data_IF_473554476429
#
_entry.id   IF_473554476429
#
_cell.length_a   1.000
_cell.length_b   1.000
_cell.length_c   1.000
_cell.angle_alpha   90.00
_cell.angle_beta   90.00
_cell.angle_gamma   90.00
#
_symmetry.space_group_name_H-M   'P 1'
#
loop_
_entity.id
_entity.type
_entity.pdbx_description
1 polymer ?
#
# COMPACT_ATOMS: atom_id res chain seq x y z
N UNK A 1 9.75 12.15 14.76
CA UNK A 1 8.98 11.29 15.83
C UNK A 1 8.88 9.93 14.96
N UNK A 2 9.22 8.69 15.68
CA UNK A 2 9.09 7.45 14.46
C UNK A 2 7.65 7.41 15.87
N UNK A 3 6.67 6.82 15.33
CA UNK A 3 4.95 6.11 15.51
C UNK A 3 5.13 4.76 15.40
N UNK A 4 4.88 3.69 16.42
CA UNK A 4 4.81 2.47 15.12
C UNK A 4 3.37 2.11 15.97
N UNK A 5 2.40 1.53 15.26
CA UNK A 5 1.25 0.68 15.78
C UNK A 5 1.54 -1.00 15.31
N UNK A 6 1.00 -1.69 16.30
CA UNK A 6 1.20 -3.08 15.66
C UNK A 6 -0.13 -3.75 15.68
N UNK A 7 -0.19 -3.80 14.49
CA UNK A 7 -1.88 -4.87 14.23
C UNK A 7 -1.12 -6.59 14.02
N UNK A 8 -1.86 -7.46 14.81
CA UNK A 8 -1.94 -8.52 14.79
C UNK A 8 -2.87 -9.65 13.90
N UNK A 9 -2.60 -10.73 13.64
CA UNK A 9 -3.66 -11.54 12.57
C UNK A 9 -5.24 -12.00 13.00
N UNK A 10 -5.87 -11.62 12.25
CA UNK A 10 -7.46 -11.85 12.45
C UNK A 10 -7.70 -13.10 12.03
N UNK A 11 -8.20 -14.13 12.39
CA UNK A 11 -8.82 -15.10 11.97
C UNK A 11 -10.39 -14.66 11.52
N UNK A 12 -10.66 -15.19 9.95
CA UNK A 12 -11.90 -14.86 9.35
C UNK A 12 -13.38 -14.87 10.26
N UNK A 13 -13.23 -16.05 10.52
CA UNK A 13 -14.62 -16.14 11.59
C UNK A 13 -14.72 -15.39 12.66
N UNK A 14 -13.62 -14.08 13.46
CA UNK A 14 -13.77 -13.44 14.11
C UNK A 14 -14.14 -12.40 13.55
N UNK A 15 -13.69 -12.10 12.43
CA UNK A 15 -14.10 -10.42 11.56
C UNK A 15 -15.25 -10.70 11.09
N UNK A 16 -16.04 -11.75 10.84
CA UNK A 16 -17.55 -11.79 10.75
C UNK A 16 -18.43 -11.32 12.23
N UNK A 17 -18.05 -11.38 12.80
CA UNK A 17 -18.70 -10.62 14.44
C UNK A 17 -18.31 -9.37 14.69
N UNK A 18 -17.06 -8.61 13.86
CA UNK A 18 -16.85 -7.38 14.56
C UNK A 18 -17.78 -5.94 14.21
N UNK A 19 -18.16 -5.26 14.90
CA UNK A 19 -18.81 -4.17 14.53
C UNK A 19 -17.74 -3.24 14.06
N UNK A 20 -17.93 -1.89 13.38
CA UNK A 20 -17.72 -0.85 12.54
C UNK A 20 -16.67 -0.49 13.37
N UNK A 21 -16.25 -0.23 14.51
CA UNK A 21 -15.27 0.37 15.49
C UNK A 21 -14.11 -1.02 15.29
N UNK A 22 -14.50 -2.21 15.58
CA UNK A 22 -13.65 -3.27 15.53
C UNK A 22 -13.15 -3.50 14.26
N UNK A 23 -13.43 -3.32 13.04
CA UNK A 23 -13.29 -3.42 11.91
C UNK A 23 -11.98 -2.60 11.32
N UNK A 24 -12.78 -1.11 11.62
CA UNK A 24 -11.79 0.02 11.52
C UNK A 24 -10.34 0.07 12.34
N UNK A 25 -10.32 -0.74 13.48
CA UNK A 25 -9.19 -0.17 14.79
C UNK A 25 -8.63 -1.55 13.71
N UNK A 26 -8.89 -2.90 13.32
CA UNK A 26 -8.09 -3.50 12.80
C UNK A 26 -7.66 -3.74 11.45
N UNK A 27 -8.30 -3.25 10.40
CA UNK A 27 -8.09 -3.19 9.21
C UNK A 27 -8.09 -1.96 8.46
N UNK A 28 -8.16 -0.57 9.09
CA UNK A 28 -8.29 0.50 8.92
C UNK A 28 -6.52 1.51 9.17
N UNK A 29 -6.14 1.99 8.51
CA UNK A 29 -4.62 2.66 8.90
C UNK A 29 -5.41 4.19 8.80
N UNK A 30 -5.17 4.78 9.85
CA UNK A 30 -5.74 6.47 9.58
C UNK A 30 -5.08 6.91 10.35
N UNK A 31 -4.07 8.40 9.76
CA UNK A 31 -3.20 9.40 10.32
C UNK A 31 -1.83 8.97 9.88
N UNK A 32 -1.91 8.30 8.79
CA UNK A 32 -0.40 7.87 7.90
C UNK A 32 0.05 9.43 8.24
N UNK A 33 -0.12 10.91 7.90
CA UNK A 33 0.58 11.50 7.39
C UNK A 33 0.57 12.43 8.16
N UNK A 34 1.32 12.82 9.45
CA UNK A 34 1.63 13.68 9.95
C UNK A 34 2.99 14.76 9.97
N UNK A 35 2.67 15.62 9.57
CA UNK A 35 4.06 16.92 9.54
C UNK A 35 4.99 16.33 11.20
N UNK A 36 6.11 16.47 10.41
CA UNK A 36 7.43 16.26 11.08
C UNK A 36 7.44 14.72 11.61
N UNK A 37 6.70 13.89 11.33
CA UNK A 37 6.57 12.08 12.17
C UNK A 37 6.98 11.48 10.99
N UNK A 38 7.14 10.19 10.81
CA UNK A 38 7.17 9.28 10.48
C UNK A 38 6.15 8.39 10.97
N UNK A 39 4.86 8.00 10.75
CA UNK A 39 4.18 6.78 11.16
C UNK A 39 3.95 5.54 10.81
N UNK A 40 4.60 4.30 11.16
CA UNK A 40 3.97 3.13 11.03
C UNK A 40 3.20 2.32 11.19
N UNK A 41 2.24 1.35 10.38
CA UNK A 41 1.58 0.50 10.90
C UNK A 41 2.18 -0.79 10.58
N UNK A 42 2.94 -2.07 11.69
CA UNK A 42 3.28 -3.27 11.51
C UNK A 42 2.29 -3.88 11.58
N UNK A 43 1.98 -5.02 10.62
CA UNK A 43 0.75 -5.93 10.39
C UNK A 43 1.51 -7.37 10.90
N UNK A 44 0.90 -8.13 11.36
CA UNK A 44 1.38 -9.43 11.64
C UNK A 44 0.93 -10.14 9.90
N UNK A 45 -0.05 -9.85 9.19
CA UNK A 45 -0.16 -10.72 8.03
C UNK A 45 1.11 -10.15 7.16
N UNK A 46 2.17 -11.15 7.28
CA UNK A 46 3.19 -11.29 6.32
C UNK A 46 4.17 -10.65 6.66
N UNK A 47 4.34 -9.74 8.06
CA UNK A 47 5.25 -8.44 8.52
C UNK A 47 5.10 -7.66 7.83
N UNK A 48 3.53 -7.05 6.92
CA UNK A 48 3.87 -5.98 6.14
C UNK A 48 4.30 -4.94 6.67
N UNK A 49 4.91 -3.84 6.16
CA UNK A 49 4.41 -2.52 7.24
C UNK A 49 3.98 -1.62 5.99
N UNK A 50 3.26 -0.69 6.70
CA UNK A 50 2.87 0.59 5.89
C UNK A 50 2.99 1.67 6.90
N UNK A 51 2.87 2.61 5.85
CA UNK A 51 2.88 3.78 6.51
C UNK A 51 3.05 5.21 5.80
N UNK A 52 3.85 6.51 6.59
CA UNK A 52 3.69 7.82 5.91
C UNK A 52 5.08 8.43 6.58
N UNK A 53 5.81 9.19 5.95
CA UNK A 53 6.79 9.82 6.51
C UNK A 53 6.41 11.60 5.95
N UNK A 54 6.25 12.75 6.77
CA UNK A 54 6.13 13.77 6.28
C UNK A 54 6.99 14.78 6.59
N UNK A 55 8.46 15.25 6.30
CA UNK A 55 9.27 16.48 6.60
C UNK A 55 8.34 17.32 6.54
N UNK A 56 9.24 18.43 7.77
CA UNK A 56 8.50 19.57 7.79
C UNK A 56 9.71 20.74 8.41
N UNK A 57 10.35 21.00 7.62
CA UNK A 57 11.43 21.85 8.18
C UNK A 57 12.31 21.18 8.28
N UNK A 58 12.41 19.79 9.21
CA UNK A 58 13.71 18.75 9.20
C UNK A 58 13.66 17.98 8.79
N UNK A 59 14.71 16.93 8.64
CA UNK A 59 14.45 15.52 7.56
C UNK A 59 14.49 14.42 8.92
N UNK A 60 13.48 13.72 8.62
CA UNK A 60 13.08 12.13 8.99
C UNK A 60 13.71 10.94 9.02
N UNK A 61 14.37 10.57 9.63
CA UNK A 61 15.35 9.44 9.63
C UNK A 61 14.49 8.02 10.10
N UNK A 62 14.02 6.84 9.16
CA UNK A 62 14.15 5.40 9.65
C UNK A 62 14.81 5.00 9.60
N UNK A 63 15.21 4.43 10.88
CA UNK A 63 16.92 3.77 11.46
C UNK A 63 16.22 2.77 11.88
N UNK A 64 15.97 2.40 12.86
CA UNK A 64 15.52 1.51 14.16
C UNK A 64 13.93 1.33 14.06
N UNK A 65 13.24 0.07 13.95
CA UNK A 65 11.74 0.10 14.64
C UNK A 65 11.99 -1.42 15.32
N UNK A 66 11.64 -1.52 16.67
CA UNK A 66 11.43 -1.87 17.65
C UNK A 66 11.07 -3.53 16.77
N UNK A 67 10.13 -3.46 16.88
CA UNK A 67 8.73 -4.65 16.25
C UNK A 67 10.10 -5.68 15.79
N UNK A 68 10.72 -4.99 14.68
CA UNK A 68 11.58 -6.03 13.33
C UNK A 68 12.64 -6.74 14.03
N UNK A 69 12.98 -6.37 15.28
CA UNK A 69 13.94 -7.01 16.01
C UNK A 69 15.40 -7.02 15.39
N UNK A 70 15.78 -6.05 14.65
CA UNK A 70 16.99 -5.72 13.61
C UNK A 70 18.00 -4.53 13.79
N UNK A 71 19.22 -4.48 13.83
CA UNK A 71 19.72 -2.91 13.97
C UNK A 71 19.13 -1.62 13.11
N UNK A 72 18.70 -2.39 12.00
CA UNK A 72 18.20 -0.89 10.85
C UNK A 72 16.92 -1.30 10.77
N UNK A 73 15.80 -0.97 10.25
CA UNK A 73 14.73 -1.11 9.79
C UNK A 73 14.93 -2.12 8.47
N UNK A 74 16.16 -1.91 7.65
CA UNK A 74 15.92 -2.38 6.36
C UNK A 74 17.41 -3.71 5.94
N UNK A 75 17.47 -3.87 7.57
CA UNK A 75 18.44 -5.27 7.55
C UNK A 75 18.00 -6.68 7.09
N UNK A 76 17.06 -6.58 7.16
CA UNK A 76 16.03 -8.10 6.42
C UNK A 76 14.69 -7.53 6.34
N UNK A 77 14.78 -6.42 5.43
CA UNK A 77 13.29 -6.09 4.73
C UNK A 77 13.66 -4.84 3.74
N UNK A 78 13.14 -5.58 2.77
CA UNK A 78 12.90 -4.42 1.66
C UNK A 78 11.57 -3.25 1.56
N UNK A 79 11.96 -2.15 1.32
CA UNK A 79 10.96 -1.16 1.27
C UNK A 79 9.97 -0.45 -0.13
N UNK A 80 9.51 -0.02 -0.07
CA UNK A 80 8.64 0.58 -1.47
C UNK A 80 8.47 1.96 -1.13
N UNK A 81 8.41 2.98 -1.84
CA UNK A 81 8.24 4.31 -0.94
C UNK A 81 7.59 4.95 -2.04
N UNK A 82 6.34 5.76 -2.07
CA UNK A 82 5.52 6.41 -3.43
C UNK A 82 5.47 7.93 -2.64
N UNK A 83 5.89 8.73 -3.30
CA UNK A 83 5.63 10.24 -3.34
C UNK A 83 4.39 10.80 -3.69
N UNK A 84 3.62 10.77 -2.72
CA UNK A 84 2.20 11.23 -3.11
C UNK A 84 1.79 13.06 -2.69
N UNK A 85 3.17 13.83 -2.21
CA UNK A 85 3.32 15.39 -2.22
C UNK A 85 4.02 15.61 -3.16
N UNK A 86 4.72 16.61 -3.06
CA UNK A 86 5.51 17.67 -3.58
C UNK A 86 6.96 17.26 -3.96
N UNK A 87 7.68 17.60 -4.54
CA UNK A 87 8.72 17.25 -4.47
C UNK A 87 9.71 17.03 -3.62
N UNK A 88 10.41 15.95 -3.07
CA UNK A 88 11.09 15.68 -1.96
C UNK A 88 12.35 14.64 -2.32
N UNK A 89 13.08 14.76 -1.38
CA UNK A 89 14.61 13.95 -1.11
C UNK A 89 14.57 12.73 -0.41
N UNK A 90 14.82 11.35 -0.50
CA UNK A 90 15.04 9.81 -0.08
C UNK A 90 16.32 9.74 -0.17
N UNK A 91 17.24 9.79 1.29
CA UNK A 91 18.23 9.21 1.14
C UNK A 91 18.84 8.02 2.05
N UNK A 92 19.21 6.40 1.47
CA UNK A 92 19.79 5.63 1.59
C UNK A 92 21.14 5.16 1.48
N UNK A 93 21.89 4.39 2.30
CA UNK A 93 22.76 3.67 1.69
C UNK A 93 24.09 4.98 0.72
N UNK A 94 24.19 5.85 1.11
CA UNK A 94 25.19 6.57 0.67
C UNK A 94 24.38 7.06 -0.76
N UNK A 95 23.46 6.82 -1.24
CA UNK A 95 22.75 7.67 -2.15
C UNK A 95 21.65 8.17 -2.24
N UNK A 96 21.46 9.20 -2.93
CA UNK A 96 19.98 10.45 -2.77
C UNK A 96 19.46 10.14 -3.96
N UNK A 97 18.00 10.29 -3.99
CA UNK A 97 17.07 10.39 -5.11
C UNK A 97 15.87 11.44 -4.71
N UNK A 98 15.63 12.11 -5.43
CA UNK A 98 14.65 13.11 -5.56
C UNK A 98 13.24 12.42 -6.54
N UNK A 99 12.43 12.19 -5.38
CA UNK A 99 10.53 11.90 -5.69
C UNK A 99 10.10 13.10 -6.39
N UNK A 100 9.42 13.09 -7.38
CA UNK A 100 8.35 13.73 -7.76
C UNK A 100 7.27 13.44 -7.27
N UNK A 101 6.35 14.02 -7.38
CA UNK A 101 4.87 13.40 -6.83
C UNK A 101 4.33 12.02 -7.86
N UNK A 102 4.01 10.93 -7.46
CA UNK A 102 4.03 9.87 -8.42
C UNK A 102 4.73 8.80 -8.15
N UNK A 103 6.43 9.48 -8.50
CA UNK A 103 7.46 8.02 -8.37
C UNK A 103 7.75 7.66 -7.30
N UNK A 104 8.00 6.09 -8.08
CA UNK A 104 8.37 5.27 -7.02
C UNK A 104 9.66 5.01 -6.56
N UNK A 105 10.79 4.89 -5.52
CA UNK A 105 11.35 4.40 -4.88
C UNK A 105 11.48 2.84 -4.46
N UNK A 106 12.43 2.27 -4.60
CA UNK A 106 13.05 0.56 -4.05
C UNK A 106 14.17 0.26 -3.60
N UNK A 107 13.75 0.41 -2.18
CA UNK A 107 15.20 0.16 -1.37
C UNK A 107 15.20 -1.53 -1.09
N UNK A 108 16.31 -2.16 -1.36
CA UNK A 108 16.35 -3.20 -1.34
C UNK A 108 16.92 -3.84 0.64
N UNK A 109 17.06 -5.01 0.67
CA UNK A 109 17.92 -5.57 2.07
C UNK A 109 19.21 -4.89 2.37
N UNK A 110 19.27 -4.47 3.54
CA UNK A 110 20.31 -3.78 3.91
C UNK A 110 21.02 -2.55 3.27
N UNK A 111 19.84 -1.53 2.69
CA UNK A 111 19.86 -0.34 2.25
C UNK A 111 20.30 0.62 3.39
N UNK A 112 20.18 0.41 4.85
CA UNK A 112 20.45 1.08 5.77
C UNK A 112 19.78 1.42 6.20
N UNK A 113 19.92 2.88 7.62
CA UNK A 113 18.58 4.13 7.49
C UNK A 113 18.28 4.96 6.36
N UNK A 114 16.98 5.16 6.29
CA UNK A 114 16.08 6.20 4.92
C UNK A 114 15.94 7.37 5.57
N UNK A 115 16.50 8.47 5.23
CA UNK A 115 16.41 10.20 5.63
C UNK A 115 15.46 10.46 4.41
N UNK A 116 14.60 10.61 5.08
CA UNK A 116 13.47 11.82 3.96
C UNK A 116 13.55 13.59 4.21
N UNK A 117 13.73 13.84 3.06
CA UNK A 117 13.61 15.61 3.46
C UNK A 117 12.74 16.21 1.92
N UNK A 118 12.89 17.90 2.40
CA UNK A 118 12.31 18.50 1.50
C UNK A 118 10.52 18.24 2.11
N UNK A 119 9.93 18.63 1.05
CA UNK A 119 8.47 19.30 0.60
C UNK A 119 7.31 17.83 0.39
N UNK A 120 8.50 16.42 0.54
CA UNK A 120 7.86 15.20 0.23
C UNK A 120 6.47 15.04 1.31
N UNK A 121 5.47 13.90 0.95
CA UNK A 121 4.81 13.57 1.68
C UNK A 121 4.65 11.85 1.37
N UNK A 122 5.67 11.09 1.72
CA UNK A 122 6.31 9.37 1.33
C UNK A 122 5.23 8.70 2.06
N UNK A 123 4.50 8.04 1.26
CA UNK A 123 4.03 6.57 1.62
C UNK A 123 5.32 5.51 1.74
N UNK A 124 5.11 4.54 2.97
CA UNK A 124 6.13 3.77 2.91
C UNK A 124 5.01 2.54 3.03
N UNK A 125 5.74 1.83 2.26
CA UNK A 125 5.50 0.07 2.20
C UNK A 125 6.80 -1.20 2.23
N UNK A 126 6.51 -2.11 3.39
CA UNK A 126 7.57 -2.50 3.88
C UNK A 126 7.42 -4.32 3.54
N UNK A 127 8.50 -5.62 2.93
CA UNK A 127 7.94 -6.64 3.62
C UNK A 127 9.27 -7.47 4.05
N UNK A 128 9.26 -8.55 4.70
CA UNK A 128 10.46 -9.26 5.00
C UNK A 128 11.20 -9.89 3.57
N UNK A 129 12.52 -9.48 3.85
CA UNK A 129 13.47 -9.98 2.58
C UNK A 129 14.54 -10.99 3.02
N UNK A 130 14.41 -11.70 2.44
CA UNK A 130 15.74 -12.84 2.24
C UNK A 130 16.72 -12.79 1.50
N UNK A 131 16.92 -11.88 0.51
CA UNK A 131 17.96 -11.32 -0.43
C UNK A 131 17.88 -10.04 -0.83
N UNK A 132 18.87 -9.45 -1.06
CA UNK A 132 19.46 -7.93 -1.60
C UNK A 132 18.90 -8.04 -3.10
N UNK A 133 17.95 -6.69 -3.48
CA UNK A 133 18.76 -6.40 -4.80
C UNK A 133 18.15 -5.27 -5.21
N UNK A 134 18.53 -4.23 -6.36
CA UNK A 134 19.80 -3.42 -6.48
C UNK A 134 18.38 -2.08 -6.43
N UNK A 135 18.50 -1.17 -5.56
CA UNK A 135 17.79 0.33 -4.77
C UNK A 135 17.88 1.33 -6.20
N UNK A 136 16.48 1.48 -6.55
CA UNK A 136 16.45 2.01 -7.83
C UNK A 136 14.23 2.56 -7.73
N UNK A 137 14.90 4.34 -8.59
CA UNK A 137 13.87 5.41 -8.52
C UNK A 137 13.28 4.57 -9.59
N UNK A 138 11.94 4.89 -10.08
CA UNK A 138 10.54 4.09 -10.91
C UNK A 138 10.02 5.59 -10.75
N UNK A 139 9.63 6.18 -12.11
CA UNK A 139 9.12 6.94 -12.34
C UNK A 139 8.17 6.61 -13.45
N UNK A 140 7.00 7.50 -13.36
CA UNK A 140 5.74 7.08 -14.25
C UNK A 140 6.10 6.78 -15.24
N UNK A 141 6.88 7.48 -15.88
CA UNK A 141 7.43 7.28 -17.53
C UNK A 141 8.04 5.61 -17.48
N UNK A 142 8.62 4.70 -16.51
CA UNK A 142 9.24 3.78 -16.36
C UNK A 142 8.28 2.58 -16.20
N UNK A 143 7.50 3.16 -15.48
CA UNK A 143 6.38 1.80 -15.18
C UNK A 143 5.47 1.06 -16.42
N UNK A 144 5.30 -0.05 -15.55
CA UNK A 144 4.47 -0.51 -16.70
C UNK A 144 2.95 -0.09 -16.53
N UNK A 145 2.47 0.41 -17.93
CA UNK A 145 1.03 0.88 -17.76
C UNK A 145 0.18 -0.05 -18.32
N UNK A 146 -0.95 -0.59 -17.87
CA UNK A 146 -2.40 -1.30 -18.00
C UNK A 146 -3.28 -0.42 -17.81
N UNK A 147 -4.44 -0.49 -19.20
CA UNK A 147 -5.81 0.26 -19.06
C UNK A 147 -6.72 -0.73 -19.24
N UNK A 148 -7.68 -1.14 -18.42
CA UNK A 148 -8.50 -1.86 -18.24
C UNK A 148 -10.21 -1.36 -18.04
N UNK A 149 -11.55 -1.98 -18.01
CA UNK A 149 -12.49 -1.51 -18.03
C UNK A 149 -13.23 -0.84 -19.02
N UNK A 150 -14.51 -0.54 -18.58
CA UNK A 150 -15.18 0.80 -19.50
C UNK A 150 -16.24 1.24 -18.95
N UNK A 151 -16.64 2.23 -19.82
CA UNK A 151 -17.34 3.20 -18.97
C UNK A 151 -18.62 2.76 -18.73
N UNK A 152 -19.74 1.81 -19.86
CA UNK A 152 -20.58 0.85 -19.37
C UNK A 152 -20.62 0.41 -18.10
N UNK A 153 -19.48 -0.16 -16.90
CA UNK A 153 -19.13 -0.77 -15.92
C UNK A 153 -18.21 -0.08 -15.06
N UNK A 154 -18.52 1.24 -15.37
CA UNK A 154 -18.38 2.27 -14.63
C UNK A 154 -16.57 1.85 -13.40
N UNK A 155 -15.77 1.16 -14.66
CA UNK A 155 -14.64 0.53 -13.89
C UNK A 155 -13.15 1.12 -14.61
N UNK A 156 -13.35 1.56 -15.61
CA UNK A 156 -12.07 2.37 -16.46
C UNK A 156 -11.71 3.31 -15.34
N UNK A 157 -10.24 2.48 -16.24
CA UNK A 157 -9.20 2.81 -14.93
C UNK A 157 -7.40 2.71 -15.91
N UNK A 158 -6.50 3.11 -14.86
CA UNK A 158 -5.11 2.71 -15.41
C UNK A 158 -4.26 2.67 -14.64
N UNK A 159 -3.31 1.41 -14.59
CA UNK A 159 -2.79 0.51 -13.82
C UNK A 159 -1.57 1.04 -14.17
N UNK A 160 -0.76 1.33 -13.46
CA UNK A 160 0.77 1.83 -13.05
C UNK A 160 1.67 0.58 -12.04
N UNK A 161 2.00 -0.38 -12.79
CA UNK A 161 3.05 -1.33 -12.45
C UNK A 161 4.30 -0.59 -12.12
N UNK A 162 4.79 -0.60 -10.73
CA UNK A 162 6.05 -0.07 -10.68
C UNK A 162 7.08 -1.47 -9.92
N UNK A 163 6.73 -1.58 -8.39
CA UNK A 163 7.31 -2.73 -8.11
C UNK A 163 6.90 -3.99 -8.61
N UNK A 164 7.30 -4.60 -9.59
CA UNK A 164 6.49 -6.04 -10.25
C UNK A 164 7.79 -6.14 -11.45
N UNK A 165 7.82 -7.73 -11.36
CA UNK A 165 8.80 -8.55 -12.16
C UNK A 165 8.85 -8.30 -14.31
N UNK A 166 7.99 -7.12 -14.02
CA UNK A 166 7.62 -6.59 -15.51
C UNK A 166 8.73 -5.11 -15.47
N UNK A 167 9.00 -4.84 -14.82
CA UNK A 167 9.80 -3.60 -14.38
C UNK A 167 10.95 -3.64 -13.60
N UNK A 168 11.22 -4.33 -12.43
CA UNK A 168 12.14 -4.47 -12.01
C UNK A 168 12.51 -6.39 -11.44
N UNK A 169 13.57 -6.19 -10.42
CA UNK A 169 13.54 -7.40 -9.51
C UNK A 169 13.48 -6.63 -7.89
N UNK A 170 12.55 -7.38 -7.02
CA UNK A 170 12.32 -7.73 -5.66
C UNK A 170 12.57 -8.74 -5.29
N UNK A 171 12.13 -8.83 -3.83
CA UNK A 171 12.59 -10.27 -2.75
C UNK A 171 10.63 -10.71 -3.17
N UNK A 172 9.90 -9.68 -2.80
CA UNK A 172 8.78 -10.26 -2.76
C UNK A 172 7.36 -9.05 -2.86
N UNK A 173 8.14 -7.68 -2.67
CA UNK A 173 6.96 -6.92 -2.46
C UNK A 173 6.95 -6.75 -3.63
N UNK A 174 5.39 -5.97 -4.33
CA UNK A 174 4.66 -5.55 -5.12
C UNK A 174 3.83 -4.26 -4.85
N UNK A 175 4.16 -3.52 -6.24
CA UNK A 175 3.93 -2.39 -5.43
C UNK A 175 3.62 -1.56 -7.13
N UNK A 176 2.21 -0.99 -7.01
CA UNK A 176 1.40 -0.30 -8.14
C UNK A 176 0.52 0.45 -7.47
N UNK A 177 -0.36 1.47 -8.50
CA UNK A 177 -1.20 2.51 -8.29
C UNK A 177 -1.66 1.99 -9.17
N UNK A 178 -3.31 2.47 -9.28
CA UNK A 178 -4.42 2.27 -10.28
C UNK A 178 -5.34 3.87 -9.92
N UNK A 179 -5.71 4.53 -11.07
CA UNK A 179 -5.92 5.81 -11.38
C UNK A 179 -6.99 5.72 -12.01
N UNK A 180 -8.58 5.62 -11.19
CA UNK A 180 -9.66 5.66 -11.90
C UNK A 180 -10.02 6.74 -13.25
N UNK A 181 -10.53 6.46 -14.53
CA UNK A 181 -11.17 7.47 -14.75
C UNK A 181 -12.15 7.99 -14.57
N UNK A 182 -12.74 9.65 -15.30
CA UNK A 182 -14.17 10.15 -14.79
C UNK A 182 -15.02 9.33 -15.74
N UNK A 183 -15.74 9.60 -14.62
CA UNK A 183 -17.55 8.45 -14.68
C UNK A 183 -17.22 6.79 -13.79
N UNK A 184 -16.07 6.77 -13.38
CA UNK A 184 -15.86 5.64 -12.89
C UNK A 184 -15.63 5.43 -11.72
N UNK A 185 -16.22 4.86 -11.06
CA UNK A 185 -16.23 4.52 -9.45
C UNK A 185 -15.50 3.02 -8.78
N UNK A 186 -15.73 2.10 -9.60
CA UNK A 186 -15.35 0.55 -8.90
C UNK A 186 -13.80 0.26 -9.49
N UNK A 187 -13.15 -0.23 -8.38
CA UNK A 187 -12.10 -0.95 -8.22
C UNK A 187 -12.11 -2.43 -7.99
N UNK A 188 -11.22 -2.53 -8.69
CA UNK A 188 -10.69 -4.83 -8.41
C UNK A 188 -12.15 -5.23 -8.27
N UNK A 189 -13.08 -4.97 -9.36
CA UNK A 189 -14.26 -5.21 -9.64
C UNK A 189 -14.40 -6.00 -10.90
N UNK A 190 -14.72 -7.62 -11.12
CA UNK A 190 -14.74 -8.23 -9.83
C UNK A 190 -13.70 -8.60 -8.99
N UNK A 191 -14.21 -8.78 -8.01
CA UNK A 191 -13.66 -8.71 -6.97
C UNK A 191 -12.72 -9.86 -6.58
N UNK A 192 -11.25 -10.35 -5.98
CA UNK A 192 -11.13 -11.54 -5.91
C UNK A 192 -10.09 -11.53 -4.81
N UNK A 193 -9.55 -12.24 -4.28
CA UNK A 193 -8.93 -12.70 -3.14
C UNK A 193 -7.41 -13.62 -3.31
N UNK A 194 -6.45 -13.71 -2.73
CA UNK A 194 -4.86 -14.01 -3.25
C UNK A 194 -4.26 -14.65 -1.93
N UNK A 195 -5.09 -16.56 -1.69
CA UNK A 195 -4.29 -16.97 -0.54
C UNK A 195 -2.86 -16.98 -0.08
N UNK A 196 -1.76 -16.56 -1.06
CA UNK A 196 -0.52 -16.38 -0.95
C UNK A 196 0.20 -15.33 -0.19
N UNK A 197 -0.65 -14.78 0.00
CA UNK A 197 -0.22 -13.18 0.20
C UNK A 197 -1.45 -12.02 0.77
N UNK A 198 -1.09 -10.90 1.30
CA UNK A 198 -1.53 -10.08 1.99
C UNK A 198 -1.17 -9.00 0.91
N UNK A 199 -2.62 -8.05 1.07
CA UNK A 199 -2.32 -6.68 0.17
C UNK A 199 -2.74 -5.54 1.36
N UNK A 200 -2.40 -4.32 0.73
CA UNK A 200 -2.55 -3.19 1.85
C UNK A 200 -3.29 -1.91 0.04
N UNK A 201 -4.04 -1.46 0.74
CA UNK A 201 -4.23 -0.42 -0.26
C UNK A 201 -4.39 0.92 0.27
N UNK A 202 -3.79 1.85 -0.11
CA UNK A 202 -3.67 3.61 0.26
C UNK A 202 -4.42 3.96 -0.73
N UNK A 203 -5.87 4.80 -0.34
CA UNK A 203 -6.54 5.66 -1.11
C UNK A 203 -5.60 6.89 -1.07
N UNK A 204 -5.61 7.52 -2.35
CA UNK A 204 -5.47 9.09 -2.27
C UNK A 204 -6.21 9.90 -4.11
N UNK A 205 -5.34 10.99 -3.70
CA UNK A 205 -5.86 11.95 -4.87
C UNK A 205 -7.73 11.97 -4.88
N UNK A 206 -8.27 12.06 -3.87
CA UNK A 206 -9.62 12.48 -2.98
C UNK A 206 -10.12 13.71 -2.72
N UNK A 207 -10.80 14.09 -3.20
CA UNK A 207 -11.42 14.98 -2.90
C UNK A 207 -11.56 15.11 -1.26
N UNK A 208 -11.55 15.79 -0.12
CA UNK A 208 -11.42 16.06 1.68
C UNK A 208 -12.58 15.35 1.66
N UNK A 209 -14.01 15.01 1.15
CA UNK A 209 -15.33 14.92 1.47
C UNK A 209 -16.07 14.04 1.08
N UNK A 210 -14.67 13.38 -0.25
CA UNK A 210 -14.79 11.79 -0.59
C UNK A 210 -15.22 10.96 0.44
N UNK A 211 -15.20 9.63 -0.22
CA UNK A 211 -15.36 8.84 0.35
C UNK A 211 -15.29 7.39 -0.46
N UNK A 212 -14.34 5.91 0.09
CA UNK A 212 -14.51 4.90 -0.93
C UNK A 212 -15.09 3.36 0.37
N UNK A 213 -16.06 3.23 -0.43
CA UNK A 213 -16.86 1.72 0.36
C UNK A 213 -15.76 1.08 -0.23
N UNK A 214 -14.55 0.77 1.16
CA UNK A 214 -13.78 -0.30 0.21
C UNK A 214 -14.23 -1.99 1.09
N UNK A 215 -15.09 -2.52 0.06
CA UNK A 215 -15.60 -4.11 0.58
C UNK A 215 -14.39 -5.18 1.23
N UNK A 216 -14.45 -5.90 2.34
CA UNK A 216 -13.43 -6.59 2.48
C UNK A 216 -13.76 -8.17 3.21
N UNK A 217 -13.60 -8.71 3.46
CA UNK A 217 -14.42 -10.48 4.08
C UNK A 217 -14.02 -11.19 3.60
N UNK A 218 -14.59 -11.98 3.73
CA UNK A 218 -14.89 -13.35 2.76
C UNK A 218 -15.77 -13.06 2.32
N UNK A 219 -15.57 -14.23 0.76
CA UNK A 219 -16.40 -13.39 -0.38
C UNK A 219 -18.19 -13.78 0.08
N UNK A 220 -18.27 -14.78 0.72
CA UNK A 220 -19.88 -14.64 1.67
C UNK A 220 -20.35 -14.35 2.67
N UNK A 221 -19.25 -13.59 3.00
CA UNK A 221 -19.87 -13.15 4.62
C UNK A 221 -18.71 -11.65 4.48
N UNK A 222 -19.19 -10.45 3.52
CA UNK A 222 -18.79 -9.42 3.17
C UNK A 222 -18.62 -8.31 4.20
N UNK A 223 -17.76 -7.62 4.18
CA UNK A 223 -17.76 -6.41 5.07
C UNK A 223 -17.38 -4.97 4.71
N UNK A 224 -17.61 -3.74 5.24
CA UNK A 224 -16.57 -2.65 4.53
C UNK A 224 -16.21 -1.49 5.04
N UNK A 225 -15.63 -0.66 5.03
CA UNK A 225 -14.85 0.33 5.62
C UNK A 225 -14.73 1.62 4.63
N UNK A 226 -15.78 2.27 5.41
CA UNK A 226 -15.45 3.73 4.60
C UNK A 226 -14.31 4.52 5.04
N UNK A 227 -13.63 4.77 3.83
CA UNK A 227 -12.33 5.33 3.54
C UNK A 227 -12.15 6.90 3.56
N UNK A 228 -11.43 7.89 3.59
CA UNK A 228 -11.03 8.81 3.40
C UNK A 228 -9.42 8.76 2.63
N UNK A 229 -9.50 10.01 2.12
CA UNK A 229 -8.47 10.46 1.30
C UNK A 229 -7.11 10.07 2.46
N UNK A 230 -6.27 9.37 2.13
CA UNK A 230 -5.04 9.33 2.48
C UNK A 230 -5.27 8.08 3.89
N UNK A 231 -6.39 7.57 4.06
CA UNK A 231 -6.53 6.13 4.58
C UNK A 231 -5.93 5.36 4.22
N UNK A 232 -5.49 3.84 4.53
CA UNK A 232 -5.41 2.70 4.06
C UNK A 232 -5.91 1.34 4.40
N UNK A 233 -6.01 0.46 4.09
CA UNK A 233 -6.83 -0.80 4.47
C UNK A 233 -5.72 -1.96 3.96
N UNK A 234 -5.96 -3.31 5.13
CA UNK A 234 -4.82 -4.10 5.69
C UNK A 234 -6.12 -4.91 4.71
N UNK A 235 -5.66 -6.04 3.68
CA UNK A 235 -6.32 -7.31 3.13
C UNK A 235 -6.15 -8.29 3.90
N UNK A 236 -5.95 -9.34 4.64
CA UNK A 236 -5.66 -10.37 4.41
C UNK A 236 -5.74 -11.19 3.62
N UNK A 237 -5.30 -12.00 3.35
CA UNK A 237 -5.37 -13.42 2.50
C UNK A 237 -6.39 -13.98 2.27
N UNK A 238 -7.04 -14.19 3.45
CA UNK A 238 -8.85 -14.38 3.10
C UNK A 238 -9.71 -13.23 2.62
N UNK A 239 -9.49 -12.07 2.50
CA UNK A 239 -10.26 -11.40 2.66
C UNK A 239 -10.25 -10.41 1.28
N UNK A 240 -11.54 -10.33 0.41
CA UNK A 240 -11.90 -9.73 -1.01
C UNK A 240 -11.08 -8.66 -0.63
N UNK A 241 -10.81 -7.71 -1.73
CA UNK A 241 -10.36 -6.23 -1.60
C UNK A 241 -10.69 -5.43 -2.90
N UNK A 242 -12.05 -5.03 -2.38
CA UNK A 242 -12.69 -3.48 -3.89
C UNK A 242 -13.12 -2.67 -3.77
N UNK A 243 -13.43 -1.56 -4.17
CA UNK A 243 -14.34 -0.81 -3.55
C UNK A 243 -15.23 0.09 -4.50
N UNK A 244 -15.99 0.84 -4.38
CA UNK A 244 -16.74 1.58 -5.15
C UNK A 244 -16.29 3.16 -4.22
N UNK A 245 -16.38 4.66 -4.81
CA UNK A 245 -16.18 5.92 -4.28
C UNK A 245 -17.07 6.85 -4.95
N UNK A 246 -17.61 8.52 -4.43
CA UNK A 246 -17.69 9.18 -4.82
C UNK A 246 -16.95 10.33 -5.90
N UNK A 247 -16.96 9.49 -7.25
CA UNK A 247 -16.12 10.44 -8.19
C UNK A 247 -14.96 9.27 -8.38
N UNK A 248 -13.97 9.78 -8.98
CA UNK A 248 -13.30 8.96 -9.52
C UNK A 248 -11.70 9.53 -8.45
N UNK A 249 -11.09 8.52 -8.20
CA UNK A 249 -10.12 7.88 -7.04
C UNK A 249 -8.59 7.87 -7.61
N UNK A 250 -7.39 7.60 -6.84
CA UNK A 250 -6.53 6.84 -7.23
C UNK A 250 -6.18 5.44 -6.02
N UNK A 251 -5.36 4.62 -5.96
CA UNK A 251 -5.15 3.55 -4.91
C UNK A 251 -4.01 3.63 -5.03
N UNK A 252 -2.57 3.31 -4.17
CA UNK A 252 -1.61 2.37 -4.34
C UNK A 252 -2.08 0.93 -3.66
N UNK A 253 -1.62 0.13 -4.27
CA UNK A 253 -1.66 -1.14 -4.01
C UNK A 253 -0.56 -2.13 -3.66
N UNK A 254 0.17 -2.47 -3.00
CA UNK A 254 1.04 -2.94 -2.31
C UNK A 254 0.81 -4.42 -1.40
N UNK A 255 1.67 -5.54 -2.31
CA UNK A 255 1.80 -6.53 -1.49
C UNK A 255 2.86 -7.47 -1.46
N UNK A 256 2.82 -8.21 -0.11
CA UNK A 256 3.75 -9.45 0.58
C UNK A 256 3.37 -10.96 0.78
N UNK A 257 4.15 -11.48 0.69
CA UNK A 257 3.97 -13.15 1.01
C UNK A 257 4.51 -13.64 0.00
N UNK A 258 4.46 -14.91 0.17
CA UNK A 258 4.92 -15.93 -1.03
C UNK A 258 4.40 -15.42 -1.95
N UNK A 259 5.03 -14.34 -2.82
CA UNK A 259 4.71 -13.40 -3.88
C UNK A 259 6.08 -13.23 -4.65
N UNK A 260 6.25 -13.98 -5.97
CA UNK A 260 6.81 -13.40 -7.25
C UNK A 260 5.85 -13.43 -8.42
N UNK A 261 4.93 -14.27 -8.07
CA UNK A 261 3.17 -14.78 -8.96
C UNK A 261 2.43 -13.21 -9.04
N UNK A 262 2.19 -12.42 -10.12
CA UNK A 262 1.38 -11.67 -9.97
C UNK A 262 -0.12 -12.24 -10.75
N UNK A 263 -0.21 -13.37 -10.63
CA UNK A 263 -1.61 -14.32 -11.49
C UNK A 263 -1.95 -15.08 -10.32
N UNK A 264 -1.96 -15.30 -9.38
CA UNK A 264 -2.84 -16.24 -8.27
C UNK A 264 -3.68 -15.68 -7.42
N UNK A 265 -4.32 -14.99 -8.19
CA UNK A 265 -5.68 -14.33 -8.15
C UNK A 265 -6.77 -15.34 -8.26
N UNK A 266 -7.36 -15.37 -7.25
CA UNK A 266 -8.68 -16.33 -6.97
C UNK A 266 -10.11 -15.29 -7.48
N UNK A 267 -10.31 -14.92 -8.56
CA UNK A 267 -11.52 -14.14 -8.54
C UNK A 267 -13.12 -14.44 -8.56
N UNK A 268 -13.89 -13.86 -7.91
CA UNK A 268 -15.25 -13.81 -7.18
C UNK A 268 -16.23 -13.45 -8.40
N UNK A 269 -17.25 -14.16 -8.54
CA UNK A 269 -18.00 -13.39 -9.61
C UNK A 269 -18.97 -12.48 -8.85
N UNK A 270 -19.16 -11.23 -9.27
CA UNK A 270 -20.45 -10.53 -8.14
C UNK A 270 -21.68 -10.94 -7.91
N UNK A 271 -22.19 -12.03 -8.53
CA UNK A 271 -23.54 -13.08 -7.92
C UNK A 271 -22.91 -13.71 -6.84
N UNK A 272 -21.72 -14.10 -6.58
CA UNK A 272 -21.15 -14.81 -5.34
C UNK A 272 -21.29 -14.06 -4.24
N UNK A 273 -20.74 -12.60 -4.27
CA UNK A 273 -20.50 -11.96 -3.05
C UNK A 273 -21.61 -11.40 -2.45
N UNK A 274 -21.81 -12.04 -1.27
CA UNK A 274 -22.90 -11.82 -0.26
C UNK A 274 -22.21 -11.21 0.97
#
# INVERSE_FOLDING_TARGET
>A
VLEVETRHAIHPDHARGMDTAELRRHFLATGLFQPGRIRLTYSHYDRFVMGGAVPEGASLTLDRVAETKTATFLERREMGIVNIGDAGSVEAGGERWTLARGDVLYLGMGAGPVTFSGAGRFYLTSAPAHRSCRNRLITLADSKEVRLGESATSNKRVINQFIHPLVMESCQLVLGYTTLLDGSVWNTMPAHLHDRRMEAYLYWNMAPEARVLHLMGEPQETRHLIVANEEGALSPPWSVHAGAGIGAYAFIWAMAGDNIDYTDMDFVQPGDLR
#
